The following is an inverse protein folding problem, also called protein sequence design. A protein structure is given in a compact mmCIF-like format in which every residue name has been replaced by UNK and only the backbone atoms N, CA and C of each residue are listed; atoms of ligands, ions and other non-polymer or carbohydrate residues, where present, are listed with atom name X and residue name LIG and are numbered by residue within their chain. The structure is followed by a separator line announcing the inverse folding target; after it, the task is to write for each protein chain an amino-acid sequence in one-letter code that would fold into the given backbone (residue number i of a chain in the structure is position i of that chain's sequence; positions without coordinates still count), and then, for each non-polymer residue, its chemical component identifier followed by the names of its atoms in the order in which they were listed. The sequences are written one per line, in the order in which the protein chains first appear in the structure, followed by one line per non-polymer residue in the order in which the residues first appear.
data_IF_565233414049
#
_entry.id   IF_565233414049
#
_cell.length_a   1.000
_cell.length_b   1.000
_cell.length_c   1.000
_cell.angle_alpha   90.00
_cell.angle_beta   90.00
_cell.angle_gamma   90.00
#
_symmetry.space_group_name_H-M   'P 1'
#
loop_
_entity.id
_entity.type
_entity.pdbx_description
1 polymer ?
#
# COMPACT_ATOMS: atom_id res chain seq x y z
N UNK A 1 -17.88 4.67 14.16
CA UNK A 1 -16.83 4.65 15.08
C UNK A 1 -15.31 5.67 15.16
N UNK A 2 -14.87 6.11 15.47
CA UNK A 2 -13.71 6.82 15.23
C UNK A 2 -12.83 5.90 15.37
N UNK A 3 -12.15 5.63 14.13
CA UNK A 3 -11.19 5.11 13.96
C UNK A 3 -9.17 5.22 14.32
N UNK A 4 -9.19 5.98 15.52
CA UNK A 4 -8.35 7.22 15.97
C UNK A 4 -7.50 5.87 16.35
N UNK A 5 -6.02 6.15 15.92
CA UNK A 5 -4.96 5.00 16.45
C UNK A 5 -5.27 3.46 15.71
N UNK A 6 -5.81 3.28 14.92
CA UNK A 6 -5.13 2.26 14.20
C UNK A 6 -4.45 2.15 13.29
N UNK A 7 -4.35 3.14 12.89
CA UNK A 7 -3.51 3.76 11.39
C UNK A 7 -2.04 2.72 11.40
N UNK A 8 -1.35 2.86 12.56
CA UNK A 8 0.15 2.10 12.90
C UNK A 8 0.10 0.29 12.82
N UNK A 9 -1.36 -0.33 12.41
CA UNK A 9 -2.04 -1.12 12.89
C UNK A 9 -2.00 -1.80 11.43
N UNK A 10 -2.41 -0.59 10.22
CA UNK A 10 -2.22 -0.83 9.15
C UNK A 10 -0.96 -0.92 8.54
N UNK A 11 0.13 0.14 8.95
CA UNK A 11 1.50 0.48 8.59
C UNK A 11 2.34 -1.24 8.61
N UNK A 12 1.83 -1.81 10.34
CA UNK A 12 2.56 -3.03 10.96
C UNK A 12 2.07 -4.35 9.39
N UNK A 13 0.80 -3.93 9.02
CA UNK A 13 0.27 -5.44 8.27
C UNK A 13 0.86 -4.62 7.40
N UNK A 14 0.87 -3.73 6.45
CA UNK A 14 1.66 -3.97 5.46
C UNK A 14 3.35 -4.41 5.24
N UNK A 15 4.25 -3.69 6.38
CA UNK A 15 5.19 -4.25 6.62
C UNK A 15 5.46 -6.07 6.19
N UNK A 16 4.19 -6.72 6.66
CA UNK A 16 4.62 -8.22 6.61
C UNK A 16 3.89 -8.68 4.97
N UNK A 17 3.20 -7.81 4.76
CA UNK A 17 2.59 -8.44 3.07
C UNK A 17 4.05 -8.34 2.18
N UNK A 18 4.59 -9.44 1.43
CA UNK A 18 5.02 -9.93 0.51
C UNK A 18 4.64 -10.59 -0.65
N UNK A 19 5.55 -10.48 -1.99
CA UNK A 19 5.25 -11.51 -2.86
C UNK A 19 4.48 -12.58 -2.92
N UNK A 20 4.22 -13.27 -3.94
CA UNK A 20 4.03 -14.68 -3.93
C UNK A 20 5.24 -15.34 -4.60
N UNK A 21 5.71 -16.58 -4.65
CA UNK A 21 6.49 -17.57 -5.49
C UNK A 21 6.30 -17.12 -6.87
N UNK A 22 7.13 -16.46 -7.34
CA UNK A 22 7.79 -16.04 -8.98
C UNK A 22 7.97 -14.46 -9.15
N UNK A 23 7.06 -13.72 -8.17
CA UNK A 23 7.20 -12.21 -8.10
C UNK A 23 7.75 -11.69 -7.14
N UNK A 24 8.69 -10.36 -7.74
CA UNK A 24 9.32 -9.53 -7.19
C UNK A 24 9.15 -8.25 -7.03
N UNK A 25 8.09 -7.96 -6.03
CA UNK A 25 7.62 -6.52 -5.55
C UNK A 25 7.73 -6.70 -4.29
N UNK A 26 8.11 -5.43 -3.86
CA UNK A 26 7.98 -4.58 -2.40
C UNK A 26 7.60 -3.22 -1.73
N UNK A 27 7.06 -3.14 -1.16
CA UNK A 27 6.12 -1.84 -0.24
C UNK A 27 8.03 -1.75 0.20
N UNK A 28 8.00 -0.51 -0.08
CA UNK A 28 9.76 0.16 0.48
C UNK A 28 9.11 0.89 1.28
N UNK A 29 7.67 1.53 1.22
CA UNK A 29 7.93 2.62 2.85
C UNK A 29 5.95 2.28 2.86
N UNK A 30 5.48 2.64 4.10
CA UNK A 30 4.04 3.02 4.46
C UNK A 30 4.36 3.91 5.80
N UNK A 31 3.41 4.75 5.70
CA UNK A 31 3.21 5.98 6.89
C UNK A 31 1.52 6.97 6.59
N UNK A 32 1.14 6.19 8.16
CA UNK A 32 -0.43 7.36 7.76
C UNK A 32 0.21 9.40 7.60
N UNK A 33 -0.61 9.51 6.77
CA UNK A 33 -0.72 11.29 7.11
C UNK A 33 -1.38 11.72 8.62
N UNK A 34 -0.32 12.39 9.31
CA UNK A 34 -0.71 13.41 10.50
C UNK A 34 -2.13 14.09 9.91
N UNK A 35 -3.00 14.23 10.59
CA UNK A 35 -4.21 15.05 10.55
C UNK A 35 -5.35 15.32 9.20
N UNK A 36 -4.73 14.05 8.37
CA UNK A 36 -5.22 13.47 7.37
C UNK A 36 -5.68 12.30 7.61
N UNK A 37 -6.52 11.20 7.37
CA UNK A 37 -6.79 9.95 7.50
C UNK A 37 -6.41 9.23 6.01
N UNK A 38 -5.33 9.47 5.42
CA UNK A 38 -4.87 9.23 4.30
C UNK A 38 -3.46 8.28 4.57
N UNK A 39 -3.16 7.43 3.34
CA UNK A 39 -1.95 6.39 3.53
C UNK A 39 -1.15 6.71 2.52
N UNK A 40 0.07 7.07 2.34
CA UNK A 40 1.02 6.86 1.67
C UNK A 40 1.77 5.55 1.45
N UNK A 41 2.15 4.74 0.41
CA UNK A 41 2.55 3.46 0.34
C UNK A 41 3.55 3.87 -0.75
N UNK A 42 4.46 3.48 -0.54
CA UNK A 42 5.77 3.56 -1.75
C UNK A 42 6.06 1.94 -2.00
N UNK A 43 6.16 1.37 -3.13
CA UNK A 43 6.26 -0.03 -3.67
C UNK A 43 7.00 0.02 -5.48
N UNK A 44 8.09 -1.00 -5.35
CA UNK A 44 8.52 -1.16 -6.41
C UNK A 44 7.96 -2.36 -7.18
N UNK A 45 7.28 -2.25 -8.28
CA UNK A 45 6.84 -3.78 -8.71
C UNK A 45 7.58 -3.90 -10.53
N UNK A 46 7.09 -5.10 -10.56
CA UNK A 46 8.13 -5.30 -11.94
C UNK A 46 6.81 -5.41 -13.28
N UNK A 47 5.60 -5.79 -12.82
CA UNK A 47 4.64 -5.85 -13.79
C UNK A 47 3.53 -5.31 -13.21
N UNK A 48 2.34 -5.30 -13.97
CA UNK A 48 1.03 -4.46 -13.99
C UNK A 48 0.39 -5.36 -13.12
N UNK A 49 0.42 -6.62 -13.38
CA UNK A 49 -0.02 -7.53 -12.60
C UNK A 49 0.54 -7.70 -10.84
N UNK A 50 1.69 -7.18 -10.51
CA UNK A 50 2.15 -6.98 -9.12
C UNK A 50 1.46 -5.85 -8.22
N UNK A 51 1.06 -5.21 -9.48
CA UNK A 51 0.72 -3.46 -8.79
C UNK A 51 -0.93 -4.31 -8.48
N UNK A 52 -1.69 -4.78 -9.09
CA UNK A 52 -3.18 -4.88 -8.67
C UNK A 52 -2.81 -6.20 -7.97
N UNK A 53 -1.97 -7.14 -7.92
CA UNK A 53 -2.06 -7.18 -6.54
C UNK A 53 -1.83 -6.66 -5.09
N UNK A 54 -1.22 -5.71 -5.32
CA UNK A 54 -1.11 -5.17 -3.93
C UNK A 54 -2.23 -4.05 -3.92
N UNK A 55 -2.90 -3.72 -4.57
CA UNK A 55 -3.99 -3.02 -4.97
C UNK A 55 -4.83 -3.00 -4.54
N UNK A 56 -5.56 -4.44 -4.82
CA UNK A 56 -6.27 -5.73 -4.42
C UNK A 56 -6.22 -6.11 -2.71
N UNK A 57 -5.37 -6.61 -2.65
CA UNK A 57 -4.71 -6.74 -1.19
C UNK A 57 -5.90 -5.77 -0.22
N UNK A 58 -5.02 -3.98 -0.56
CA UNK A 58 -5.45 -2.84 -0.31
C UNK A 58 -6.97 -2.89 0.03
N UNK A 59 -7.69 -3.80 -1.05
CA UNK A 59 -8.99 -3.48 -0.92
C UNK A 59 -10.03 -4.94 -0.80
N UNK A 60 -8.89 -6.04 -0.43
CA UNK A 60 -9.83 -6.98 0.06
C UNK A 60 -9.79 -7.48 1.60
N UNK A 61 -8.80 -6.58 2.37
CA UNK A 61 -8.79 -7.05 3.69
C UNK A 61 -9.27 -5.61 4.59
N UNK A 62 -9.88 -6.74 5.25
CA UNK A 62 -11.19 -6.18 5.98
C UNK A 62 -10.55 -4.77 6.65
N UNK A 63 -9.34 -5.05 7.35
CA UNK A 63 -9.46 -3.79 8.24
C UNK A 63 -8.36 -2.59 7.19
N UNK A 64 -7.93 -2.70 6.00
CA UNK A 64 -7.53 -1.62 5.00
C UNK A 64 -8.44 -1.06 4.47
N UNK A 65 -9.63 -2.39 4.02
CA UNK A 65 -10.91 -1.94 3.01
C UNK A 65 -12.08 -0.71 4.17
N UNK A 66 -11.85 -1.02 5.56
CA UNK A 66 -13.03 -0.05 6.22
C UNK A 66 -11.63 1.48 6.09
N UNK A 67 -10.84 1.15 6.41
CA UNK A 67 -9.88 2.05 6.61
C UNK A 67 -9.68 3.64 4.86
N UNK A 68 -9.54 2.57 3.14
CA UNK A 68 -9.85 3.17 2.69
C UNK A 68 -10.62 3.73 2.26
N UNK A 69 -12.37 3.17 2.46
CA UNK A 69 -13.31 3.55 2.23
C UNK A 69 -13.64 4.65 3.20
N UNK A 70 -13.11 5.10 4.34
CA UNK A 70 -12.95 6.13 4.99
C UNK A 70 -12.60 7.15 4.69
N UNK A 71 -11.69 7.14 3.81
CA UNK A 71 -10.50 7.78 3.29
C UNK A 71 -10.66 7.99 2.00
N UNK A 72 -9.90 9.27 1.59
CA UNK A 72 -9.81 9.44 -0.03
C UNK A 72 -8.42 8.85 -0.20
N UNK A 73 -8.25 7.24 -0.80
CA UNK A 73 -7.10 7.03 -1.51
C UNK A 73 -6.60 6.88 -2.76
N UNK A 74 -5.91 7.69 -2.74
CA UNK A 74 -4.55 8.26 -4.13
C UNK A 74 -3.72 7.48 -4.08
N UNK A 75 -4.20 6.11 -5.44
CA UNK A 75 -2.79 5.73 -5.72
C UNK A 75 -2.29 6.78 -6.89
N UNK A 76 -0.54 6.73 -6.58
CA UNK A 76 -0.01 6.92 -7.89
C UNK A 76 1.47 6.19 -8.06
N UNK A 77 1.47 6.03 -9.56
CA UNK A 77 2.86 5.18 -9.90
C UNK A 77 4.15 6.09 -10.44
N UNK A 78 5.06 5.59 -9.57
CA UNK A 78 6.23 6.37 -10.39
C UNK A 78 6.91 5.45 -10.79
N UNK A 79 7.03 5.44 -12.20
CA UNK A 79 7.56 4.11 -12.90
C UNK A 79 8.99 4.47 -12.78
N UNK A 80 9.64 3.41 -12.23
CA UNK A 80 11.34 3.65 -12.15
C UNK A 80 11.58 3.77 -12.82
N UNK A 81 12.80 4.77 -13.48
CA UNK A 81 12.96 5.06 -15.07
C UNK A 81 14.38 4.20 -14.67
N UNK A 82 14.25 3.19 -15.48
CA UNK A 82 15.60 2.63 -15.65
C UNK A 82 16.10 3.15 -16.88
N UNK A 83 17.76 2.94 -17.23
CA UNK A 83 18.64 1.82 -17.50
C UNK A 83 19.92 2.58 -17.62
N UNK A 84 20.86 2.32 -17.41
CA UNK A 84 22.02 2.82 -17.63
C UNK A 84 22.57 3.71 -16.90
N UNK A 85 23.31 4.17 -16.28
CA UNK A 85 24.58 5.19 -16.49
C UNK A 85 26.33 4.86 -15.74
#
# INVERSE_FOLDING_TARGET
MKIIGTQWKIVEKLKHFQPREGHDWKITYSSPTYGGWDLIIECVFNTLDDLDEIVSFCRKDNDLKEWIDATTTIISTKRNFDINA
#
